data_IF_812563388961
#
_entry.id   IF_812563388961
#
_cell.length_a   1.000
_cell.length_b   1.000
_cell.length_c   1.000
_cell.angle_alpha   90.00
_cell.angle_beta   90.00
_cell.angle_gamma   90.00
#
_symmetry.space_group_name_H-M   'P 1'
#
loop_
_entity.id
_entity.type
_entity.pdbx_description
1 polymer ?
#
# COMPACT_ATOMS: atom_id res chain seq x y z
N UNK A 1 -0.68 16.42 -1.61
CA UNK A 1 -0.69 15.54 -0.16
C UNK A 1 0.96 16.57 0.41
N UNK A 2 0.38 16.69 1.74
CA UNK A 2 1.04 18.05 2.64
C UNK A 2 1.82 17.46 3.65
N UNK A 3 1.51 16.17 3.61
CA UNK A 3 2.43 15.68 5.13
C UNK A 3 3.38 14.28 4.11
N UNK A 4 4.52 13.84 4.72
CA UNK A 4 5.31 12.60 4.54
C UNK A 4 4.51 11.61 4.95
N UNK A 5 3.45 11.35 6.19
CA UNK A 5 2.51 9.94 6.12
C UNK A 5 1.83 10.28 5.26
N UNK A 6 1.51 11.05 4.56
CA UNK A 6 -0.34 11.32 3.67
C UNK A 6 0.69 10.66 2.19
N UNK A 7 2.15 10.86 2.10
CA UNK A 7 2.61 10.41 0.88
C UNK A 7 3.21 9.02 0.72
N UNK A 8 3.54 8.37 2.10
CA UNK A 8 3.64 6.96 2.18
C UNK A 8 2.31 6.22 2.44
N UNK A 9 1.58 6.78 3.40
CA UNK A 9 0.19 6.11 2.64
C UNK A 9 0.13 5.76 1.41
N UNK A 10 0.04 6.76 0.79
CA UNK A 10 -0.39 7.00 -0.88
C UNK A 10 0.32 5.85 -1.67
N UNK A 11 1.68 5.98 -1.53
CA UNK A 11 2.42 4.69 -1.59
C UNK A 11 1.57 3.45 -1.28
N UNK A 12 1.47 2.89 0.29
CA UNK A 12 0.98 2.23 0.06
C UNK A 12 -0.06 1.29 -0.65
N UNK A 13 -1.14 2.45 -0.90
CA UNK A 13 -2.33 1.81 -1.20
C UNK A 13 -1.99 1.57 -2.99
N UNK A 14 -1.07 2.20 -3.11
CA UNK A 14 -0.56 1.98 -4.81
C UNK A 14 0.54 0.60 -4.48
N UNK A 15 1.23 0.30 -3.80
CA UNK A 15 1.50 -1.07 -3.32
C UNK A 15 0.63 -2.30 -3.58
N UNK A 16 -0.25 -1.94 -2.38
CA UNK A 16 -1.80 -2.84 -2.21
C UNK A 16 -2.32 -3.17 -3.66
N UNK A 17 -2.63 -1.70 -4.22
CA UNK A 17 -3.22 -2.04 -5.81
C UNK A 17 -1.88 -2.78 -6.85
N UNK A 18 -1.36 -3.00 -6.73
CA UNK A 18 -0.41 -3.30 -8.09
C UNK A 18 0.08 -4.70 -7.50
N UNK A 19 0.32 -4.93 -6.36
CA UNK A 19 0.96 -6.54 -5.57
C UNK A 19 -0.18 -7.13 -6.29
N UNK A 20 -1.52 -7.20 -5.25
CA UNK A 20 -2.83 -7.04 -6.05
C UNK A 20 -3.46 -7.50 -7.88
N UNK A 21 -3.03 -6.25 -8.29
CA UNK A 21 -2.85 -6.74 -9.73
C UNK A 21 -2.02 -7.73 -10.33
N UNK A 22 -1.08 -7.90 -9.72
CA UNK A 22 0.06 -8.28 -10.07
C UNK A 22 -0.07 -10.11 -10.00
N UNK A 23 -0.98 -10.46 -8.95
CA UNK A 23 -1.37 -11.81 -8.65
C UNK A 23 -2.55 -12.11 -9.53
N UNK A 24 -3.54 -11.07 -9.70
CA UNK A 24 -4.28 -11.24 -11.07
C UNK A 24 -3.89 -11.64 -12.35
N UNK A 25 -2.89 -10.67 -12.69
CA UNK A 25 -2.30 -10.62 -14.33
C UNK A 25 -1.63 -12.52 -14.24
N UNK A 26 -0.75 -12.49 -13.50
CA UNK A 26 -0.52 -13.79 -13.49
C UNK A 26 -1.61 -15.45 -13.13
N UNK A 27 -2.53 -15.28 -12.97
CA UNK A 27 -3.94 -16.24 -13.36
C UNK A 27 -4.78 -16.14 -14.26
N UNK A 28 -4.41 -14.88 -15.57
CA UNK A 28 -5.13 -14.62 -16.91
C UNK A 28 -4.19 -15.96 -17.72
N UNK A 29 -5.35 -16.43 -18.29
CA UNK A 29 -5.37 -17.63 -19.31
C UNK A 29 -4.91 -16.90 -20.43
N UNK A 30 -4.94 -15.95 -20.90
CA UNK A 30 -4.60 -15.14 -21.91
C UNK A 30 -3.84 -14.34 -22.03
N UNK A 31 -2.31 -13.95 -21.80
CA UNK A 31 -1.64 -12.89 -21.70
C UNK A 31 -1.27 -12.10 -23.02
N UNK A 32 -1.90 -12.39 -23.97
CA UNK A 32 -1.43 -12.17 -25.37
C UNK A 32 -2.66 -10.89 -25.69
N UNK A 33 -3.56 -10.90 -24.75
CA UNK A 33 -4.56 -9.93 -25.02
C UNK A 33 -4.16 -8.78 -24.88
N UNK A 34 -4.05 -7.27 -25.73
CA UNK A 34 -3.68 -5.94 -25.87
C UNK A 34 -3.74 -5.25 -24.95
N UNK A 35 -5.51 -5.55 -23.55
CA UNK A 35 -5.67 -4.92 -22.56
C UNK A 35 -5.14 -5.75 -21.56
N UNK A 36 -4.43 -6.83 -21.15
CA UNK A 36 -4.02 -7.51 -20.29
C UNK A 36 -2.45 -6.99 -20.55
N UNK A 37 -1.92 -7.34 -21.41
CA UNK A 37 -0.52 -6.55 -21.99
C UNK A 37 -0.56 -4.73 -21.72
N UNK A 38 -1.25 -3.99 -21.85
CA UNK A 38 -1.50 -2.64 -20.70
C UNK A 38 -1.38 -2.87 -19.72
N UNK A 39 -1.91 -3.66 -19.24
CA UNK A 39 -1.81 -4.07 -17.41
C UNK A 39 -0.72 -4.31 -16.93
N UNK A 40 -0.01 -5.15 -18.02
CA UNK A 40 1.96 -5.68 -17.31
C UNK A 40 2.67 -4.73 -17.50
N UNK A 41 2.25 -3.61 -18.65
CA UNK A 41 3.20 -2.87 -18.82
C UNK A 41 2.95 -1.48 -17.29
N UNK A 42 1.35 -1.47 -17.33
CA UNK A 42 1.65 -0.32 -15.96
C UNK A 42 2.03 -0.98 -14.83
N UNK A 43 1.81 -2.15 -14.61
CA UNK A 43 2.53 -3.41 -13.60
C UNK A 43 3.70 -2.82 -13.59
N UNK A 44 4.77 -3.25 -14.45
CA UNK A 44 6.02 -3.01 -14.69
C UNK A 44 6.49 -1.99 -13.97
N UNK A 45 5.72 -0.74 -14.51
CA UNK A 45 6.32 0.23 -14.62
C UNK A 45 6.51 0.59 -13.28
N UNK A 46 5.55 0.62 -12.48
CA UNK A 46 4.99 0.49 -10.87
C UNK A 46 6.15 -0.18 -10.49
N UNK A 47 6.67 -1.31 -10.56
CA UNK A 47 7.80 -2.21 -9.67
C UNK A 47 8.84 -1.62 -9.81
N UNK A 48 8.88 -1.15 -11.15
CA UNK A 48 10.45 -0.49 -12.16
C UNK A 48 10.61 0.63 -11.32
N UNK A 49 9.83 1.34 -11.11
CA UNK A 49 10.12 3.21 -10.77
C UNK A 49 9.77 3.47 -9.26
N UNK A 50 8.44 2.98 -8.96
CA UNK A 50 7.46 3.50 -8.16
C UNK A 50 7.64 2.70 -6.52
N UNK A 51 7.84 1.81 -6.99
CA UNK A 51 8.47 0.83 -5.60
C UNK A 51 10.08 1.21 -5.32
N UNK A 52 10.54 1.50 -5.66
CA UNK A 52 11.91 1.63 -5.27
C UNK A 52 11.98 3.16 -5.23
N UNK A 53 11.29 4.07 -5.08
CA UNK A 53 11.29 5.24 -5.29
C UNK A 53 10.48 5.47 -3.41
N UNK A 54 9.79 4.32 -3.03
CA UNK A 54 9.11 4.29 -1.58
C UNK A 54 9.67 4.10 -1.06
N UNK A 55 10.93 2.42 -0.97
CA UNK A 55 12.16 2.42 -0.39
C UNK A 55 13.06 3.57 -0.07
N UNK A 56 13.05 4.06 -0.97
CA UNK A 56 14.62 5.11 -1.37
C UNK A 56 14.04 6.53 0.34
N UNK A 57 12.19 6.54 0.08
CA UNK A 57 11.60 7.64 0.96
C UNK A 57 11.74 7.29 2.58
N UNK A 58 11.39 5.98 2.91
CA UNK A 58 11.89 5.32 4.02
C UNK A 58 13.43 5.15 4.17
N UNK A 59 14.20 4.55 3.40
CA UNK A 59 15.89 4.83 3.50
C UNK A 59 16.48 5.95 4.16
N UNK A 60 16.06 6.63 3.22
CA UNK A 60 16.82 8.08 2.93
C UNK A 60 16.31 9.48 4.04
N UNK A 61 15.17 9.16 3.86
CA UNK A 61 14.26 10.37 4.38
C UNK A 61 13.90 9.89 6.19
N UNK A 62 12.98 9.11 6.19
CA UNK A 62 12.35 8.48 7.36
C UNK A 62 13.35 7.87 8.49
N UNK A 63 13.95 7.52 8.10
CA UNK A 63 14.89 6.34 9.25
C UNK A 63 15.63 7.05 9.68
N UNK A 64 16.45 8.09 9.08
CA UNK A 64 17.83 8.93 10.05
C UNK A 64 16.89 9.74 10.69
N UNK A 65 15.40 9.84 10.78
CA UNK A 65 14.71 10.91 11.80
C UNK A 65 14.12 10.12 12.41
N UNK A 66 13.61 8.63 12.52
CA UNK A 66 13.02 8.21 13.39
C UNK A 66 14.44 7.87 14.18
N UNK A 67 15.55 7.57 14.35
CA UNK A 67 16.89 7.18 14.77
C UNK A 67 17.14 8.24 15.55
N UNK A 68 16.68 9.41 15.68
CA UNK A 68 16.89 10.52 16.66
C UNK A 68 15.85 10.89 17.45
N UNK A 69 14.95 10.04 17.51
CA UNK A 69 13.61 9.75 18.66
C UNK A 69 14.10 8.93 19.81
N UNK A 70 13.89 8.78 20.67
CA UNK A 70 14.27 7.91 21.94
C UNK A 70 12.90 6.37 21.28
N UNK A 71 14.02 5.47 20.67
CA UNK A 71 13.12 4.21 20.19
C UNK A 71 13.18 3.01 21.58
N UNK A 72 11.60 2.51 21.26
CA UNK A 72 11.33 1.31 21.95
C UNK A 72 12.41 0.13 21.40
N UNK A 73 12.78 -1.52 21.75
CA UNK A 73 13.14 -2.23 21.42
C UNK A 73 12.58 -2.81 20.50
N UNK A 74 11.43 -2.89 20.60
CA UNK A 74 9.94 -3.32 19.12
C UNK A 74 10.22 -1.90 17.81
N UNK A 75 10.50 -0.80 17.99
CA UNK A 75 10.89 -0.38 16.91
C UNK A 75 12.25 -0.16 16.27
N UNK A 76 13.25 -0.36 17.05
CA UNK A 76 14.71 -0.96 16.67
C UNK A 76 14.38 -2.10 15.79
N UNK A 77 13.68 -3.10 16.30
CA UNK A 77 13.88 -4.15 15.56
C UNK A 77 13.21 -4.22 14.35
N UNK A 78 11.73 -3.70 14.10
CA UNK A 78 10.99 -3.29 13.10
C UNK A 78 11.67 -2.60 12.18
N UNK A 79 12.68 -1.14 12.23
CA UNK A 79 13.48 -0.37 11.75
C UNK A 79 14.54 -2.00 10.83
N UNK A 80 15.46 -2.71 11.85
CA UNK A 80 16.24 -3.68 11.55
C UNK A 80 15.28 -4.92 10.40
N UNK A 81 14.00 -5.07 10.63
CA UNK A 81 13.30 -5.68 9.78
C UNK A 81 12.69 -5.45 8.56
N UNK A 82 12.34 -3.99 8.25
CA UNK A 82 12.12 -3.35 7.32
C UNK A 82 13.38 -3.33 6.62
N UNK A 83 14.58 -2.82 6.44
CA UNK A 83 16.07 -2.94 5.78
C UNK A 83 16.09 -4.18 5.33
N UNK A 84 15.99 -5.05 6.14
CA UNK A 84 15.98 -6.56 5.84
C UNK A 84 14.98 -6.77 4.64
N UNK A 85 13.84 -6.71 4.75
CA UNK A 85 12.95 -6.80 3.41
C UNK A 85 12.87 -6.36 2.39
N UNK A 86 13.13 -4.77 2.68
CA UNK A 86 13.85 -4.06 1.44
C UNK A 86 14.77 -4.98 0.61
N UNK A 87 15.54 -5.39 0.67
CA UNK A 87 16.47 -6.44 0.23
C UNK A 87 15.71 -7.64 -0.31
N UNK A 88 15.09 -8.48 0.56
CA UNK A 88 14.17 -9.62 -0.07
C UNK A 88 13.13 -9.27 -1.25
N UNK A 89 12.48 -7.51 -0.84
CA UNK A 89 11.64 -7.10 -2.16
C UNK A 89 12.34 -6.97 -3.19
N UNK A 90 13.44 -6.60 -3.44
CA UNK A 90 13.92 -5.99 -3.95
C UNK A 90 14.66 -7.06 -5.21
N UNK A 91 15.12 -8.18 -4.49
CA UNK A 91 15.62 -8.92 -5.11
C UNK A 91 13.98 -9.97 -6.23
N UNK A 92 12.95 -10.50 -5.02
CA UNK A 92 11.92 -11.36 -5.65
C UNK A 92 11.17 -10.03 -7.17
N UNK A 93 11.71 -8.86 -6.47
CA UNK A 93 10.97 -7.72 -7.89
C UNK A 93 11.64 -8.04 -8.95
N UNK A 94 12.89 -7.75 -9.10
CA UNK A 94 13.67 -7.97 -10.04
C UNK A 94 12.94 -9.51 -11.09
N UNK A 95 12.93 -10.61 -9.95
CA UNK A 95 12.70 -12.16 -11.16
C UNK A 95 11.03 -11.74 -11.61
N UNK A 96 10.33 -10.78 -10.61
CA UNK A 96 9.16 -10.19 -10.79
C UNK A 96 8.83 -9.35 -12.59
N UNK A 97 9.64 -8.55 -12.60
CA UNK A 97 10.12 -7.80 -13.27
C UNK A 97 10.51 -8.31 -14.85
N UNK A 98 11.48 -9.42 -14.90
CA UNK A 98 11.81 -10.85 -15.71
C UNK A 98 10.27 -10.93 -16.73
N UNK A 99 9.28 -12.02 -15.38
CA UNK A 99 8.90 -12.87 -15.95
C UNK A 99 7.35 -11.51 -17.17
N UNK A 100 7.31 -10.18 -16.36
CA UNK A 100 6.27 -9.02 -16.46
C UNK A 100 7.01 -8.48 -18.35
N UNK A 101 8.28 -8.54 -18.54
CA UNK A 101 9.22 -8.50 -19.51
C UNK A 101 9.07 -9.01 -20.68
N UNK A 102 8.94 -10.67 -20.24
CA UNK A 102 8.88 -11.82 -20.83
C UNK A 102 7.36 -11.61 -21.35
N UNK A 103 6.27 -11.38 -20.88
CA UNK A 103 4.80 -11.32 -21.01
C UNK A 103 4.73 -9.94 -22.38
N UNK A 104 5.69 -8.77 -22.32
CA UNK A 104 5.39 -7.64 -22.80
C UNK A 104 6.08 -7.73 -24.71
N UNK A 105 7.33 -8.80 -24.20
CA UNK A 105 8.02 -9.03 -25.62
C UNK A 105 7.09 -10.31 -26.13
N UNK A 106 6.08 -10.84 -25.90
CA UNK A 106 5.71 -12.33 -26.25
C UNK A 106 6.65 -13.67 -26.15
N UNK A 107 7.72 -13.34 -24.98
CA UNK A 107 8.12 -14.61 -24.61
C UNK A 107 7.50 -15.96 -23.99
N UNK A 108 7.99 -16.68 -24.17
CA UNK A 108 7.33 -18.14 -23.49
C UNK A 108 7.27 -17.97 -21.60
N UNK A 109 6.37 -17.52 -21.36
CA UNK A 109 6.79 -17.28 -19.85
C UNK A 109 6.08 -18.91 -19.01
N UNK A 110 7.08 -19.42 -18.16
CA UNK A 110 6.43 -20.20 -16.58
C UNK A 110 5.23 -19.42 -16.15
N UNK A 111 4.02 -19.94 -16.09
CA UNK A 111 2.59 -19.46 -15.66
C UNK A 111 3.02 -20.32 -14.34
N UNK A 112 3.03 -21.40 -14.13
CA UNK A 112 3.40 -21.66 -12.75
C UNK A 112 4.45 -20.57 -11.88
N UNK A 113 5.61 -20.76 -12.24
CA UNK A 113 6.40 -20.00 -11.91
C UNK A 113 6.09 -18.28 -11.52
N UNK A 114 5.60 -17.94 -12.59
CA UNK A 114 5.35 -16.45 -12.56
C UNK A 114 4.12 -16.34 -11.04
N UNK A 115 3.10 -17.19 -11.17
CA UNK A 115 2.56 -17.13 -9.72
C UNK A 115 2.51 -17.24 -8.50
N UNK A 116 3.60 -17.87 -8.97
CA UNK A 116 4.55 -18.48 -7.66
C UNK A 116 5.31 -17.19 -6.81
N UNK A 117 5.94 -16.86 -7.52
CA UNK A 117 6.17 -14.91 -7.41
C UNK A 117 5.38 -14.09 -7.48
N UNK A 118 4.28 -13.91 -8.27
CA UNK A 118 3.74 -12.69 -7.75
C UNK A 118 2.91 -12.94 -6.23
N UNK A 119 2.40 -14.25 -6.10
CA UNK A 119 2.06 -14.46 -4.56
C UNK A 119 2.79 -14.32 -3.46
N UNK A 120 4.62 -14.63 -3.62
CA UNK A 120 5.55 -14.46 -2.96
C UNK A 120 5.82 -13.07 -2.34
N UNK A 121 5.85 -11.99 -3.65
CA UNK A 121 6.42 -10.69 -3.62
C UNK A 121 5.06 -10.07 -2.87
N UNK A 122 3.81 -10.44 -3.26
CA UNK A 122 2.43 -9.78 -2.38
C UNK A 122 2.79 -9.73 -1.21
N UNK A 123 2.95 -11.65 -0.71
CA UNK A 123 2.69 -11.94 0.46
C UNK A 123 3.97 -11.08 1.60
N UNK A 124 4.90 -10.44 1.09
CA UNK A 124 6.12 -9.98 1.84
C UNK A 124 5.83 -8.93 1.51
N UNK A 125 4.94 -7.94 0.36
CA UNK A 125 4.82 -6.35 0.62
C UNK A 125 3.95 -6.37 1.49
N UNK A 126 2.84 -7.21 1.63
CA UNK A 126 1.88 -7.04 2.65
C UNK A 126 2.69 -6.80 4.52
N UNK A 127 2.88 -7.81 4.41
CA UNK A 127 3.62 -8.01 5.87
C UNK A 127 4.48 -7.00 5.99
N UNK A 128 4.99 -6.39 5.35
CA UNK A 128 6.06 -5.08 4.96
C UNK A 128 5.56 -3.89 5.53
N UNK A 129 4.62 -3.51 5.05
CA UNK A 129 4.10 -2.51 4.83
C UNK A 129 2.98 -2.23 6.29
N UNK A 130 2.48 -3.56 6.70
CA UNK A 130 1.73 -3.83 7.52
C UNK A 130 2.75 -3.57 9.10
N UNK A 131 4.01 -4.17 8.98
CA UNK A 131 4.77 -3.54 9.79
C UNK A 131 5.24 -1.95 10.23
N UNK A 132 5.30 -1.54 8.75
CA UNK A 132 5.96 0.07 8.82
C UNK A 132 4.39 0.73 9.81
N UNK A 133 3.42 0.43 9.40
CA UNK A 133 2.11 1.50 9.48
C UNK A 133 1.55 1.14 10.73
N UNK A 134 1.79 -0.15 11.34
CA UNK A 134 1.61 -0.65 12.89
C UNK A 134 2.89 -0.29 13.84
N UNK A 135 4.07 0.10 13.41
CA UNK A 135 4.92 0.12 14.22
C UNK A 135 5.88 1.38 13.97
N UNK A 136 5.95 1.81 12.89
CA UNK A 136 6.88 2.81 12.88
C UNK A 136 6.15 4.48 12.09
N UNK A 137 5.23 4.27 11.27
CA UNK A 137 4.47 5.47 10.96
C UNK A 137 3.85 5.65 11.98
N UNK A 138 3.17 5.56 13.40
CA UNK A 138 2.91 6.29 14.72
C UNK A 138 4.09 7.53 14.98
N UNK A 139 5.23 7.10 14.85
CA UNK A 139 7.05 7.83 15.52
C UNK A 139 6.55 8.87 14.38
N UNK A 140 6.35 9.10 12.96
CA UNK A 140 6.31 10.04 12.19
C UNK A 140 5.38 11.36 13.16
N UNK A 141 4.77 11.16 13.57
CA UNK A 141 3.67 12.06 14.09
C UNK A 141 4.32 13.06 15.67
N UNK A 142 5.33 12.27 16.21
CA UNK A 142 6.30 12.93 17.33
C UNK A 142 7.62 13.34 16.78
N UNK A 143 7.80 13.25 15.39
CA UNK A 143 9.12 14.05 14.50
C UNK A 143 8.51 15.66 14.53
N UNK A 144 9.59 16.70 14.81
CA UNK A 144 9.30 18.10 14.46
C UNK A 144 9.11 18.67 13.29
N UNK A 145 8.78 19.69 13.12
CA UNK A 145 7.43 19.90 12.05
C UNK A 145 8.46 20.34 10.77
N UNK A 146 9.75 21.19 11.40
CA UNK A 146 10.92 21.57 10.36
C UNK A 146 11.40 20.19 9.90
N UNK A 147 11.34 18.84 10.33
CA UNK A 147 11.95 17.84 9.60
C UNK A 147 10.85 17.08 9.37
N UNK A 148 9.65 17.38 9.37
CA UNK A 148 8.42 16.95 8.62
C UNK A 148 8.43 17.49 7.20
N UNK A 149 8.82 18.98 6.93
CA UNK A 149 8.51 19.74 5.85
C UNK A 149 9.80 19.18 4.94
N UNK A 150 10.90 19.21 5.90
CA UNK A 150 12.18 18.81 4.83
C UNK A 150 12.15 17.26 4.02
N UNK A 151 11.38 16.30 5.12
CA UNK A 151 11.35 15.18 4.50
C UNK A 151 9.85 15.25 2.91
N UNK A 152 9.17 16.47 3.26
CA UNK A 152 8.00 16.58 2.08
C UNK A 152 9.10 17.30 0.91
N UNK A 153 9.70 17.75 1.11
CA UNK A 153 10.57 18.15 -0.27
C UNK A 153 11.79 17.61 -0.64
N UNK A 154 12.06 16.33 0.27
CA UNK A 154 13.69 15.37 -0.37
C UNK A 154 12.60 14.50 -1.36
N UNK A 155 11.23 13.52 -0.56
CA UNK A 155 9.96 13.22 -1.52
C UNK A 155 9.93 13.82 -2.67
N UNK A 156 9.61 14.93 -2.79
CA UNK A 156 9.24 15.53 -3.64
C UNK A 156 10.13 15.45 -4.74
N UNK A 157 11.23 16.28 -4.67
CA UNK A 157 12.53 16.32 -4.93
C UNK A 157 13.08 14.83 -6.42
N UNK A 158 13.23 13.61 -5.01
CA UNK A 158 13.19 12.32 -5.76
C UNK A 158 12.55 11.86 -6.76
N UNK A 159 11.46 12.45 -6.70
CA UNK A 159 10.04 12.09 -8.01
C UNK A 159 9.90 13.14 -8.93
N UNK A 160 10.76 14.23 -9.06
CA UNK A 160 10.94 15.30 -10.00
C UNK A 160 9.59 16.47 -9.41
N UNK A 161 9.55 15.84 -8.59
CA UNK A 161 7.86 17.09 -8.49
C UNK A 161 8.61 18.40 -8.03
N UNK A 162 7.75 19.37 -8.19
CA UNK A 162 8.23 20.75 -7.61
C UNK A 162 7.94 21.11 -5.95
N UNK A 163 8.81 21.81 -4.94
CA UNK A 163 8.76 21.78 -3.47
C UNK A 163 7.24 22.41 -3.67
N UNK A 164 6.66 21.91 -2.80
CA UNK A 164 4.84 22.00 -1.88
C UNK A 164 5.02 24.12 -1.51
N UNK A 165 4.48 24.27 -2.01
CA UNK A 165 4.30 25.85 -1.68
C UNK A 165 4.02 25.87 -0.18
N UNK A 166 5.42 27.06 0.33
CA UNK A 166 5.14 27.09 1.68
C UNK A 166 3.77 27.23 2.49
N UNK A 167 2.12 27.61 2.03
CA UNK A 167 1.56 28.18 2.36
C UNK A 167 0.73 27.26 1.86
N UNK A 168 0.14 26.38 1.37
CA UNK A 168 -0.92 25.29 0.59
C UNK A 168 -1.65 25.34 2.22
N UNK A 169 -2.93 25.49 2.16
CA UNK A 169 -4.03 25.49 3.55
C UNK A 169 -4.51 23.73 3.63
N UNK A 170 -4.15 23.63 5.58
CA UNK A 170 -4.04 22.49 5.85
C UNK A 170 -5.86 22.14 5.43
N UNK A 171 -6.29 20.97 4.67
CA UNK A 171 -7.23 20.86 4.11
C UNK A 171 -7.64 19.98 5.21
N UNK A 172 -8.79 20.77 5.62
CA UNK A 172 -9.44 20.06 7.06
C UNK A 172 -10.04 18.98 6.43
N UNK A 173 -10.45 17.68 6.50
CA UNK A 173 -10.56 16.46 5.76
C UNK A 173 -12.33 17.06 5.80
N UNK A 174 -13.24 17.22 4.87
CA UNK A 174 -14.52 17.11 5.36
C UNK A 174 -15.10 15.66 5.72
N UNK A 175 -15.83 14.96 7.10
CA UNK A 175 -15.76 14.05 7.62
C UNK A 175 -16.41 13.56 6.92
N UNK A 176 -16.03 12.20 6.37
CA UNK A 176 -17.24 11.41 5.37
C UNK A 176 -18.75 10.40 6.05
N UNK A 177 -19.65 11.08 5.68
CA UNK A 177 -20.77 10.40 6.82
C UNK A 177 -20.70 8.62 6.12
N UNK A 178 -20.15 7.87 6.64
CA UNK A 178 -20.31 6.50 6.30
C UNK A 178 -21.44 6.04 7.39
N UNK A 179 -23.25 6.15 7.30
CA UNK A 179 -24.01 5.41 8.36
C UNK A 179 -23.67 3.92 7.97
N UNK A 180 -23.34 3.18 9.11
CA UNK A 180 -23.18 1.71 9.01
C UNK A 180 -24.64 1.30 9.21
N UNK A 181 -25.03 0.39 8.36
CA UNK A 181 -26.33 0.12 8.89
C UNK A 181 -26.52 -1.42 9.10
N UNK A 182 -26.35 -1.60 10.34
CA UNK A 182 -26.81 -2.68 10.90
C UNK A 182 -27.89 -2.83 11.79
N UNK A 183 -28.73 -3.71 11.41
CA UNK A 183 -30.35 -4.15 12.30
C UNK A 183 -30.67 -5.37 11.20
N UNK A 184 -30.12 -6.70 11.94
CA UNK A 184 -30.72 -7.37 13.33
C UNK A 184 -31.93 -7.93 12.87
N UNK A 185 -31.81 -8.74 13.21
CA UNK A 185 -33.28 -10.21 12.92
C UNK A 185 -33.27 -9.48 14.29
N UNK A 186 -34.93 -9.88 14.27
CA UNK A 186 -36.20 -10.84 15.69
C UNK A 186 -36.18 -10.16 16.78
N UNK A 187 -37.65 -9.15 17.08
CA UNK A 187 -38.36 -10.72 17.98
C UNK A 187 -39.93 -9.65 18.34
N UNK A 188 -40.79 -9.85 18.67
CA UNK A 188 -42.24 -9.39 18.69
C UNK A 188 -43.44 -8.55 19.11
N UNK A 189 -44.60 -8.14 19.61
CA UNK A 189 -45.51 -8.03 20.23
C UNK A 189 -46.66 -8.22 19.45
N UNK A 190 -47.74 -8.94 19.83
CA UNK A 190 -48.17 -8.96 20.61
C UNK A 190 -49.58 -8.40 20.75
N UNK A 191 -50.84 -8.91 21.11
CA UNK A 191 -52.09 -9.07 21.75
C UNK A 191 -52.82 -8.10 21.11
N UNK A 192 -54.31 -8.14 20.86
CA UNK A 192 -55.41 -8.80 21.46
C UNK A 192 -56.94 -8.86 20.55
N UNK A 193 -57.54 -10.13 20.79
CA UNK A 193 -58.80 -10.32 21.25
C UNK A 193 -60.38 -9.78 20.80
N UNK A 194 -61.09 -10.61 20.10
CA UNK A 194 -62.49 -10.40 20.49
C UNK A 194 -62.82 -11.36 19.58
N UNK A 195 -63.84 -11.82 19.37
CA UNK A 195 -65.34 -12.40 20.18
C UNK A 195 -65.98 -13.83 19.98
N UNK A 196 -66.14 -14.94 20.30
CA UNK A 196 -67.87 -15.66 20.16
C UNK A 196 -68.42 -16.04 18.86
N UNK A 197 -67.71 -17.42 18.62
CA UNK A 197 -69.55 -17.87 18.56
C UNK A 197 -70.35 -17.97 17.15
N UNK A 198 -70.82 -19.13 16.69
CA UNK A 198 -71.78 -19.30 16.07
C UNK A 198 -71.37 -19.31 14.08
N UNK A 199 -71.94 -20.16 13.49
CA UNK A 199 -72.60 -21.86 13.24
C UNK A 199 -71.54 -22.85 12.91
#
# INVERSE_FOLDING_TARGET
MNSPLDMLQHCHRNIRRFSSGLVRLAEVEHLDDPAVIDGVRACARYFREGLPLHAQDEDLSLTPRLEQLSLRPQEISALWQMFTQHQQIDTLTAEVLAMLDAVVTQEPVDRMGFLGLARELRTLLMAHIELEEAVLFPRILELPPRSLTSMVREMRTRRGLPAAPLNAPRVSRPGLPFRIVSAGALHPASQRAFADSNE
#
